data_IF_937774297231
#
_entry.id   IF_937774297231
#
_cell.length_a   1.000
_cell.length_b   1.000
_cell.length_c   1.000
_cell.angle_alpha   90.00
_cell.angle_beta   90.00
_cell.angle_gamma   90.00
#
_symmetry.space_group_name_H-M   'P 1'
#
loop_
_entity.id
_entity.type
_entity.pdbx_description
1 polymer ?
#
# COMPACT_ATOMS: atom_id res chain seq x y z
N UNK A 1 -10.17 4.12 1.12
CA UNK A 1 -9.90 2.78 1.65
C UNK A 1 -9.34 1.92 0.89
N UNK A 2 -8.16 1.51 1.35
CA UNK A 2 -7.06 0.26 0.40
C UNK A 2 -7.34 -1.10 1.27
N UNK A 3 -7.68 -2.03 0.64
CA UNK A 3 -7.97 -2.98 1.15
C UNK A 3 -6.64 -4.27 0.66
N UNK A 4 -5.89 -4.63 1.20
CA UNK A 4 -4.65 -5.76 0.44
C UNK A 4 -5.66 -6.82 -0.05
N UNK A 5 -5.22 -7.26 -1.13
CA UNK A 5 -5.67 -8.43 -1.86
C UNK A 5 -4.80 -9.07 -2.40
N UNK A 6 -4.43 -10.41 -1.69
CA UNK A 6 -3.35 -11.62 -2.67
C UNK A 6 -3.69 -12.03 -3.83
N UNK A 7 -3.34 -12.06 -5.26
CA UNK A 7 -3.04 -12.38 -6.13
C UNK A 7 -2.54 -13.50 -6.49
N UNK A 8 -3.19 -14.58 -7.11
CA UNK A 8 -2.48 -16.21 -7.28
C UNK A 8 -3.29 -16.25 -8.93
N UNK A 9 -1.83 -17.11 -9.19
CA UNK A 9 -2.55 -18.19 -10.55
C UNK A 9 -3.31 -19.66 -10.36
N UNK A 10 -4.55 -20.22 -11.11
CA UNK A 10 -4.48 -20.92 -10.68
C UNK A 10 -4.76 -22.35 -12.02
N UNK A 11 -5.09 -23.11 -12.04
CA UNK A 11 -5.07 -23.74 -12.62
C UNK A 11 -5.86 -24.09 -14.03
N UNK A 12 -5.44 -24.22 -15.35
CA UNK A 12 -5.94 -23.75 -16.74
C UNK A 12 -5.65 -22.09 -16.96
N UNK A 13 -4.32 -21.40 -16.82
CA UNK A 13 -4.06 -20.35 -16.86
C UNK A 13 -4.99 -18.81 -16.18
N UNK A 14 -5.82 -19.36 -15.37
CA UNK A 14 -6.50 -18.07 -14.44
C UNK A 14 -5.69 -17.51 -12.99
N UNK A 15 -6.45 -16.61 -12.75
CA UNK A 15 -6.09 -15.82 -11.76
C UNK A 15 -7.18 -16.01 -10.42
N UNK A 16 -6.87 -16.09 -9.08
CA UNK A 16 -7.23 -15.67 -7.89
C UNK A 16 -7.10 -14.18 -7.15
N UNK A 17 -8.01 -13.83 -7.05
CA UNK A 17 -7.75 -12.46 -5.86
C UNK A 17 -8.40 -13.71 -4.52
N UNK A 18 -7.95 -13.01 -3.65
CA UNK A 18 -8.28 -13.15 -2.07
C UNK A 18 -8.38 -11.78 -1.34
N UNK A 19 -9.41 -11.77 -0.25
CA UNK A 19 -9.17 -10.78 0.59
C UNK A 19 -8.84 -11.33 2.00
N UNK A 20 -7.76 -10.52 2.82
CA UNK A 20 -7.62 -10.78 4.26
C UNK A 20 -8.99 -11.13 5.04
N UNK A 21 -8.64 -11.33 6.32
CA UNK A 21 -9.69 -11.47 7.05
C UNK A 21 -9.59 -9.87 7.68
N UNK A 22 -10.56 -9.24 7.72
CA UNK A 22 -12.09 -10.38 8.19
C UNK A 22 -13.26 -10.60 6.76
N UNK A 23 -12.57 -10.64 5.81
CA UNK A 23 -13.63 -10.42 4.72
C UNK A 23 -13.87 -12.13 4.10
N UNK A 24 -12.34 -12.38 4.22
CA UNK A 24 -12.17 -13.92 4.05
C UNK A 24 -13.22 -14.58 2.47
N UNK A 25 -12.99 -13.30 1.19
CA UNK A 25 -13.32 -13.17 0.53
C UNK A 25 -12.69 -13.84 -0.77
N UNK A 26 -13.18 -14.36 -1.99
CA UNK A 26 -12.30 -15.07 -2.80
C UNK A 26 -12.76 -14.78 -4.14
N UNK A 27 -12.13 -14.62 -5.33
CA UNK A 27 -12.92 -14.62 -6.79
C UNK A 27 -11.71 -15.28 -7.92
N UNK A 28 -12.14 -15.56 -9.22
CA UNK A 28 -11.59 -16.04 -9.92
C UNK A 28 -11.63 -15.20 -11.57
N UNK A 29 -10.59 -15.05 -12.14
CA UNK A 29 -10.69 -14.30 -13.17
C UNK A 29 -10.19 -14.97 -14.52
N UNK A 30 -10.14 -14.67 -15.63
CA UNK A 30 -9.16 -14.85 -16.45
C UNK A 30 -7.95 -14.13 -16.87
N UNK A 31 -8.55 -13.34 -16.00
CA UNK A 31 -7.33 -11.94 -16.26
C UNK A 31 -7.21 -11.51 -14.42
N UNK A 32 -6.43 -10.92 -14.36
CA UNK A 32 -6.00 -10.47 -12.57
C UNK A 32 -7.16 -9.42 -12.71
N UNK A 33 -6.85 -8.74 -13.39
CA UNK A 33 -8.35 -7.21 -13.53
C UNK A 33 -9.60 -7.91 -13.58
N UNK A 34 -9.81 -8.96 -13.82
CA UNK A 34 -11.60 -9.70 -13.57
C UNK A 34 -10.88 -10.08 -12.40
N UNK A 35 -10.28 -11.10 -11.91
CA UNK A 35 -10.42 -11.34 -10.80
C UNK A 35 -10.51 -10.32 -9.78
N UNK A 36 -9.65 -9.43 -9.63
CA UNK A 36 -9.70 -7.78 -8.83
C UNK A 36 -11.10 -7.35 -8.85
N UNK A 37 -11.80 -7.53 -10.34
CA UNK A 37 -13.62 -6.72 -10.14
C UNK A 37 -14.21 -7.59 -9.43
N UNK A 38 -14.61 -8.99 -9.72
CA UNK A 38 -15.17 -9.79 -9.14
C UNK A 38 -15.04 -10.09 -7.64
N UNK A 39 -13.56 -9.63 -7.33
CA UNK A 39 -13.56 -10.06 -5.69
C UNK A 39 -14.46 -8.03 -5.01
N UNK A 40 -14.09 -6.86 -6.06
CA UNK A 40 -15.00 -5.82 -5.38
C UNK A 40 -16.31 -5.93 -5.38
N UNK A 41 -17.11 -7.06 -6.36
CA UNK A 41 -18.45 -7.00 -6.43
C UNK A 41 -18.81 -7.61 -5.23
N UNK A 42 -17.98 -8.78 -4.90
CA UNK A 42 -18.34 -9.39 -3.40
C UNK A 42 -18.32 -8.61 -2.57
N UNK A 43 -17.50 -7.88 -2.39
CA UNK A 43 -16.72 -6.60 -1.35
C UNK A 43 -18.70 -5.76 -0.93
N UNK A 44 -18.90 -5.30 -2.41
CA UNK A 44 -19.50 -4.10 -2.42
C UNK A 44 -21.30 -4.58 -2.55
N UNK A 45 -21.43 -6.33 -2.32
CA UNK A 45 -22.85 -7.00 -2.16
C UNK A 45 -22.75 -6.61 -0.52
N UNK A 46 -21.92 -6.98 0.23
CA UNK A 46 -21.81 -7.47 1.65
C UNK A 46 -22.15 -6.48 2.38
N UNK A 47 -21.60 -5.16 1.86
CA UNK A 47 -21.94 -3.29 2.01
C UNK A 47 -23.34 -3.21 2.29
N UNK A 48 -23.63 -3.56 1.03
CA UNK A 48 -25.50 -3.85 0.52
C UNK A 48 -26.32 -4.36 1.19
N UNK A 49 -26.13 -5.20 2.00
CA UNK A 49 -26.68 -5.76 2.75
C UNK A 49 -26.25 -5.69 3.94
N UNK A 50 -25.66 -4.53 4.67
CA UNK A 50 -25.49 -3.58 5.61
C UNK A 50 -24.20 -3.83 6.89
N UNK A 51 -23.21 -5.01 6.09
CA UNK A 51 -22.07 -5.22 6.67
C UNK A 51 -21.32 -3.81 6.62
N UNK A 52 -20.43 -3.35 7.78
CA UNK A 52 -19.51 -2.60 7.97
C UNK A 52 -18.20 -2.85 8.21
N UNK A 53 -17.27 -2.44 7.10
CA UNK A 53 -15.93 -2.29 7.93
C UNK A 53 -15.85 -1.40 8.84
N UNK A 54 -15.01 -1.44 9.90
CA UNK A 54 -14.89 -0.90 10.90
C UNK A 54 -13.46 -1.09 11.25
N UNK A 55 -12.61 0.05 11.42
CA UNK A 55 -11.22 -0.19 11.91
C UNK A 55 -11.59 0.17 13.46
N UNK A 56 -10.78 -0.95 14.24
CA UNK A 56 -10.63 -0.68 15.91
C UNK A 56 -9.40 -0.06 16.41
N UNK A 57 -9.01 0.65 16.74
CA UNK A 57 -7.95 1.20 16.85
C UNK A 57 -7.84 0.88 18.24
N UNK A 58 -7.39 -0.77 18.48
CA UNK A 58 -6.50 -1.39 19.62
C UNK A 58 -5.32 -1.00 20.42
N UNK A 59 -5.61 -0.33 21.13
CA UNK A 59 -4.38 0.71 22.17
C UNK A 59 -3.13 -0.27 21.71
N UNK A 60 -2.07 0.07 20.88
CA UNK A 60 -0.63 -0.42 20.62
C UNK A 60 0.17 0.85 21.64
N UNK A 61 0.73 0.23 22.08
CA UNK A 61 2.24 0.83 22.63
C UNK A 61 3.01 1.47 21.32
N UNK A 62 2.66 2.42 20.54
CA UNK A 62 2.74 3.11 19.28
C UNK A 62 3.31 2.58 18.16
N UNK A 63 2.13 2.80 17.53
CA UNK A 63 1.78 2.33 16.01
C UNK A 63 2.52 3.03 15.08
N UNK A 64 2.43 2.62 14.17
CA UNK A 64 3.83 3.14 12.75
C UNK A 64 3.73 4.14 12.00
N UNK A 65 3.18 5.45 12.39
CA UNK A 65 3.03 6.71 12.64
C UNK A 65 4.24 7.17 13.54
N UNK A 66 4.60 6.13 14.20
CA UNK A 66 5.33 7.12 15.06
C UNK A 66 6.61 7.51 14.61
N UNK A 67 7.20 8.65 14.91
CA UNK A 67 8.00 9.34 14.17
C UNK A 67 9.10 8.62 14.10
N UNK A 68 9.38 8.05 12.61
CA UNK A 68 10.79 7.53 12.33
C UNK A 68 11.76 7.57 12.83
N UNK A 69 12.22 7.20 14.04
CA UNK A 69 13.44 6.93 14.83
C UNK A 69 14.82 6.83 13.97
N UNK A 70 14.71 8.16 13.60
CA UNK A 70 16.14 8.51 12.89
C UNK A 70 16.67 9.66 12.19
N UNK A 71 15.36 10.82 12.61
CA UNK A 71 15.72 12.07 12.59
C UNK A 71 14.83 13.26 13.21
N UNK A 72 15.89 13.73 14.28
CA UNK A 72 14.77 14.98 15.28
C UNK A 72 14.61 16.40 14.54
N UNK A 73 13.50 16.65 13.91
CA UNK A 73 13.15 18.05 13.39
C UNK A 73 13.90 19.35 14.02
N UNK A 74 14.58 19.23 15.19
CA UNK A 74 15.39 20.10 15.41
C UNK A 74 17.13 19.90 15.93
N UNK A 75 17.42 18.58 14.67
CA UNK A 75 18.41 18.05 14.68
C UNK A 75 19.05 19.13 14.06
N UNK A 76 20.62 19.47 14.30
CA UNK A 76 21.02 20.39 14.21
C UNK A 76 21.86 20.36 13.03
N UNK A 77 21.65 19.18 12.34
CA UNK A 77 22.45 19.18 10.92
C UNK A 77 21.72 18.89 9.94
N UNK A 78 19.91 18.99 10.18
CA UNK A 78 18.75 18.51 9.19
C UNK A 78 19.24 19.66 8.15
N UNK A 79 19.12 20.67 8.09
CA UNK A 79 19.25 22.04 7.45
C UNK A 79 20.61 21.68 6.39
N UNK A 80 22.11 21.60 6.95
CA UNK A 80 23.19 20.82 6.18
C UNK A 80 23.21 19.80 5.09
N UNK A 81 22.37 18.80 6.04
CA UNK A 81 21.74 17.45 5.23
C UNK A 81 20.98 17.91 4.21
N UNK A 82 20.15 18.83 4.12
CA UNK A 82 19.47 19.40 3.11
C UNK A 82 19.59 19.66 2.09
N UNK A 83 20.47 20.66 1.95
CA UNK A 83 21.32 21.57 1.17
C UNK A 83 22.58 20.64 0.49
N UNK A 84 23.08 19.80 1.19
CA UNK A 84 23.66 18.76 0.53
C UNK A 84 23.00 17.77 -0.75
N UNK A 85 21.98 17.28 -0.47
CA UNK A 85 20.83 16.46 -1.22
C UNK A 85 20.64 17.23 -2.18
N UNK A 86 20.15 18.67 -2.05
CA UNK A 86 19.91 19.62 -3.45
C UNK A 86 20.87 19.80 -4.12
N UNK A 87 22.12 20.02 -3.67
CA UNK A 87 23.61 20.07 -4.12
C UNK A 87 23.76 19.15 -5.20
N UNK A 88 23.96 17.81 -4.59
CA UNK A 88 23.84 16.27 -5.16
C UNK A 88 22.88 16.16 -6.56
N UNK A 89 21.49 16.31 -5.96
CA UNK A 89 20.26 16.22 -7.25
C UNK A 89 20.67 17.48 -8.45
N UNK A 90 21.33 18.57 -8.00
CA UNK A 90 21.63 19.82 -9.28
C UNK A 90 22.70 18.89 -9.87
N UNK A 91 23.39 18.37 -9.31
CA UNK A 91 24.52 17.99 -10.12
C UNK A 91 24.49 16.58 -10.63
N UNK A 92 23.83 15.63 -10.54
CA UNK A 92 23.08 14.59 -11.18
C UNK A 92 21.85 14.85 -12.06
N UNK A 93 21.16 16.19 -12.16
CA UNK A 93 20.29 16.37 -12.91
C UNK A 93 20.46 17.42 -13.97
N UNK A 94 22.21 18.28 -13.83
CA UNK A 94 22.59 18.36 -14.87
C UNK A 94 23.90 18.09 -15.43
N UNK A 95 24.37 16.45 -15.22
CA UNK A 95 24.92 16.03 -15.76
C UNK A 95 24.86 15.47 -17.55
N UNK A 96 24.96 15.72 -18.18
CA UNK A 96 24.85 15.92 -19.52
C UNK A 96 24.97 14.42 -19.93
N UNK A 97 25.63 13.64 -19.33
CA UNK A 97 26.24 12.38 -19.75
C UNK A 97 25.02 10.94 -18.75
N UNK A 98 23.95 11.48 -17.87
CA UNK A 98 23.16 10.69 -17.00
C UNK A 98 22.06 9.98 -18.37
N UNK A 99 22.58 8.59 -18.42
CA UNK A 99 21.82 7.49 -19.08
C UNK A 99 20.45 7.85 -18.27
#
# INVERSE_FOLDING_TARGET
MRIPVLIERVAGDGFRARGGDPLSLCAEGRTEEEAVARLRDLIEDRLAVGAKLISLDVGSADHPHAPIPGWDADDPLFDEWQEAMREYRRQVEDDPNRI
#
